data_IF_455129655518
#
_entry.id   IF_455129655518
#
_cell.length_a   1.000
_cell.length_b   1.000
_cell.length_c   1.000
_cell.angle_alpha   90.00
_cell.angle_beta   90.00
_cell.angle_gamma   90.00
#
_symmetry.space_group_name_H-M   'P 1'
#
loop_
_entity.id
_entity.type
_entity.pdbx_description
1 polymer ?
#
# COMPACT_ATOMS: atom_id res chain seq x y z
N UNK A 1 -16.49 10.10 17.13
CA UNK A 1 -15.13 10.13 17.56
C UNK A 1 -14.64 10.31 16.18
N UNK A 2 -13.66 11.15 16.12
CA UNK A 2 -13.10 12.05 15.38
C UNK A 2 -12.00 11.19 14.27
N UNK A 3 -12.35 10.74 13.30
CA UNK A 3 -12.31 10.09 11.72
C UNK A 3 -10.64 9.96 11.86
N UNK A 4 -9.97 10.80 12.67
CA UNK A 4 -8.52 10.82 13.11
C UNK A 4 -7.45 9.65 12.75
N UNK A 5 -8.53 8.52 13.97
CA UNK A 5 -7.62 7.14 14.28
C UNK A 5 -7.61 6.37 12.86
N UNK A 6 -8.87 6.57 11.73
CA UNK A 6 -8.81 5.53 10.51
C UNK A 6 -7.73 6.68 9.79
N UNK A 7 -7.81 7.75 9.44
CA UNK A 7 -6.97 8.46 8.46
C UNK A 7 -5.24 8.40 9.28
N UNK A 8 -4.84 8.30 9.90
CA UNK A 8 -3.71 8.35 10.63
C UNK A 8 -3.55 6.28 10.69
N UNK A 9 -4.06 5.60 10.50
CA UNK A 9 -3.52 4.14 10.29
C UNK A 9 -3.12 3.92 8.81
N UNK A 10 -4.31 5.21 7.98
CA UNK A 10 -3.46 4.57 6.53
C UNK A 10 -1.72 5.33 6.43
N UNK A 11 -2.06 6.36 6.88
CA UNK A 11 -0.74 7.23 6.73
C UNK A 11 0.56 6.73 7.15
N UNK A 12 0.08 6.22 8.40
CA UNK A 12 1.30 5.03 8.80
C UNK A 12 1.66 4.14 8.32
N UNK A 13 0.24 2.96 7.59
CA UNK A 13 0.55 2.38 6.38
C UNK A 13 1.25 2.68 5.00
N UNK A 14 1.06 4.35 4.34
CA UNK A 14 1.84 4.41 3.42
C UNK A 14 2.80 4.45 4.29
N UNK A 15 3.13 5.32 4.84
CA UNK A 15 5.03 5.67 5.36
C UNK A 15 5.67 3.77 5.28
N UNK A 16 5.15 3.40 6.21
CA UNK A 16 5.73 2.06 5.92
C UNK A 16 5.97 1.11 5.02
N UNK A 17 4.90 1.11 4.23
CA UNK A 17 4.50 0.52 2.46
C UNK A 17 5.96 1.27 1.60
N UNK A 18 6.40 2.48 1.80
CA UNK A 18 7.32 3.38 1.34
C UNK A 18 8.68 2.91 1.79
N UNK A 19 8.87 2.82 3.51
CA UNK A 19 9.90 1.98 3.72
C UNK A 19 10.09 1.34 3.01
N UNK A 20 9.20 -0.15 3.10
CA UNK A 20 9.10 -1.50 2.33
C UNK A 20 9.80 -1.53 1.63
N UNK A 21 9.53 -0.66 0.70
CA UNK A 21 9.72 -0.20 -0.97
C UNK A 21 11.19 0.27 -1.35
N UNK A 22 11.61 1.35 -0.33
CA UNK A 22 12.44 1.64 -0.67
C UNK A 22 14.35 0.62 -0.24
N UNK A 23 13.64 -0.49 0.95
CA UNK A 23 14.41 -1.21 1.27
C UNK A 23 14.99 -2.35 0.53
N UNK A 24 13.91 -2.56 -0.23
CA UNK A 24 13.55 -3.51 -2.24
C UNK A 24 14.76 -3.61 -2.83
N UNK A 25 14.45 -1.68 -2.86
CA UNK A 25 15.23 -1.32 -3.99
C UNK A 25 16.64 -0.98 -3.43
N UNK A 26 17.25 -0.60 -2.45
CA UNK A 26 18.60 -0.98 -1.74
C UNK A 26 18.60 -2.32 -1.79
N UNK A 27 18.07 -3.80 -1.78
CA UNK A 27 18.43 -4.97 -1.82
C UNK A 27 18.93 -5.34 -3.22
N UNK A 28 18.08 -5.21 -4.31
CA UNK A 28 18.01 -4.89 -5.48
C UNK A 28 19.40 -4.51 -5.70
N UNK A 29 20.21 -3.16 -5.63
CA UNK A 29 20.78 -2.97 -6.18
C UNK A 29 22.28 -3.62 -5.26
N UNK A 30 22.03 -4.07 -4.04
CA UNK A 30 23.12 -5.46 -3.83
C UNK A 30 23.37 -6.14 -4.56
N UNK A 31 22.40 -7.23 -4.92
CA UNK A 31 21.78 -8.12 -5.55
C UNK A 31 22.30 -7.77 -6.99
N UNK A 32 22.31 -7.09 -7.49
CA UNK A 32 23.02 -6.37 -8.63
C UNK A 32 24.35 -6.80 -9.04
N UNK A 33 24.82 -6.04 -7.79
CA UNK A 33 26.49 -6.13 -7.88
C UNK A 33 27.61 -7.36 -7.63
N UNK A 34 26.31 -8.43 -7.16
CA UNK A 34 27.18 -9.61 -7.11
C UNK A 34 27.22 -10.18 -8.29
N UNK A 35 28.24 -10.73 -8.91
CA UNK A 35 28.56 -11.39 -10.01
C UNK A 35 27.92 -12.63 -10.19
N UNK A 36 27.00 -12.57 -11.36
CA UNK A 36 26.39 -14.21 -11.48
C UNK A 36 27.12 -15.02 -12.14
N UNK A 37 26.83 -16.12 -12.32
CA UNK A 37 27.64 -17.13 -12.80
C UNK A 37 27.50 -17.39 -14.36
N UNK A 38 26.09 -16.84 -14.61
CA UNK A 38 25.37 -17.40 -16.07
C UNK A 38 24.98 -15.43 -16.53
N UNK A 39 24.91 -15.07 -17.24
CA UNK A 39 24.39 -13.53 -17.86
C UNK A 39 23.50 -13.21 -18.09
N UNK A 40 22.59 -14.48 -18.81
CA UNK A 40 21.76 -14.87 -19.33
C UNK A 40 20.37 -14.45 -18.01
N UNK A 41 20.80 -15.34 -17.14
CA UNK A 41 19.78 -15.62 -16.18
C UNK A 41 19.47 -13.87 -15.08
N UNK A 42 20.99 -13.75 -15.31
CA UNK A 42 21.16 -11.89 -14.46
C UNK A 42 20.00 -11.03 -15.26
N UNK A 43 19.97 -10.66 -16.41
CA UNK A 43 19.39 -10.19 -17.41
C UNK A 43 17.74 -10.39 -16.77
N UNK A 44 17.65 -11.62 -16.97
CA UNK A 44 15.95 -12.32 -16.85
C UNK A 44 15.50 -11.83 -15.25
N UNK A 45 16.36 -11.93 -14.96
CA UNK A 45 16.01 -11.56 -12.69
C UNK A 45 15.92 -10.15 -12.64
N UNK A 46 16.75 -9.42 -13.11
CA UNK A 46 16.81 -8.25 -13.44
C UNK A 46 15.56 -7.28 -13.77
N UNK A 47 14.95 -7.67 -15.28
CA UNK A 47 14.13 -7.14 -15.70
C UNK A 47 12.87 -7.42 -15.02
N UNK A 48 12.67 -8.79 -14.45
CA UNK A 48 11.46 -9.15 -13.75
C UNK A 48 11.19 -8.33 -12.29
N UNK A 49 12.63 -7.95 -11.66
CA UNK A 49 12.48 -7.18 -10.77
C UNK A 49 12.26 -5.80 -10.83
N UNK A 50 12.53 -5.50 -11.74
CA UNK A 50 12.66 -3.40 -12.11
C UNK A 50 11.07 -3.68 -12.86
N UNK A 51 10.75 -4.51 -13.33
CA UNK A 51 8.73 -4.55 -13.38
C UNK A 51 8.56 -4.25 -12.15
N UNK A 52 8.89 -5.19 -10.89
CA UNK A 52 7.96 -5.46 -10.01
C UNK A 52 8.27 -4.07 -9.27
N UNK A 53 9.32 -3.38 -9.02
CA UNK A 53 9.40 -2.39 -8.87
C UNK A 53 8.63 -0.88 -9.29
N UNK A 54 8.84 -0.79 -10.45
CA UNK A 54 7.71 -0.06 -11.38
C UNK A 54 6.48 -0.29 -10.86
N UNK A 55 5.99 -1.48 -11.14
CA UNK A 55 4.50 -1.54 -10.79
C UNK A 55 4.37 -1.17 -9.27
N UNK A 56 4.77 -1.50 -8.70
CA UNK A 56 4.83 -1.30 -6.87
C UNK A 56 4.92 0.29 -6.43
N UNK A 57 5.67 0.78 -7.56
CA UNK A 57 5.86 2.54 -7.47
C UNK A 57 4.47 3.29 -7.92
N UNK A 58 3.82 2.54 -8.73
CA UNK A 58 2.64 3.11 -9.09
C UNK A 58 1.87 2.93 -8.33
N UNK A 59 1.17 1.35 -7.67
CA UNK A 59 0.61 1.47 -6.67
C UNK A 59 0.69 2.17 -5.64
N UNK A 60 1.69 2.56 -5.12
CA UNK A 60 2.17 3.14 -4.05
C UNK A 60 1.75 5.03 -4.28
N UNK A 61 2.43 5.16 -5.56
CA UNK A 61 1.50 6.66 -5.80
C UNK A 61 -0.12 6.59 -6.33
N UNK A 62 -0.91 5.47 -6.35
CA UNK A 62 -2.12 5.40 -5.87
C UNK A 62 -2.66 5.49 -4.55
N UNK A 63 -1.83 4.95 -3.46
CA UNK A 63 -2.17 4.40 -2.12
C UNK A 63 -2.19 6.20 -1.70
N UNK A 64 -0.78 6.70 -1.98
CA UNK A 64 -0.66 8.22 -1.69
C UNK A 64 -1.96 8.89 -2.12
N UNK A 65 -2.63 9.18 -3.34
CA UNK A 65 -3.62 10.04 -3.32
C UNK A 65 -4.56 9.47 -3.24
N UNK A 66 -5.26 8.19 -2.98
CA UNK A 66 -5.86 7.26 -1.94
C UNK A 66 -6.31 8.14 -0.48
N UNK A 67 -4.90 8.42 0.14
CA UNK A 67 -5.35 8.39 1.42
C UNK A 67 -5.21 10.28 1.64
N UNK A 68 -4.94 10.82 0.65
CA UNK A 68 -4.95 12.66 0.76
C UNK A 68 -6.67 13.22 -0.17
N UNK A 69 -6.77 12.44 -0.80
CA UNK A 69 -7.61 12.66 -1.94
C UNK A 69 -8.94 12.71 -2.20
N UNK A 70 -8.51 11.32 -1.31
CA UNK A 70 -10.56 10.23 -1.30
C UNK A 70 -11.05 10.57 -0.16
N UNK A 71 -10.11 11.12 0.81
CA UNK A 71 -10.69 11.31 2.44
C UNK A 71 -12.13 12.25 2.47
N UNK A 72 -12.58 12.97 0.97
CA UNK A 72 -13.31 13.77 1.19
C UNK A 72 -14.77 12.91 1.13
N UNK A 73 -14.69 11.58 0.49
CA UNK A 73 -15.61 10.65 0.78
C UNK A 73 -15.39 9.53 1.08
N UNK A 74 -15.81 9.54 2.40
CA UNK A 74 -16.12 8.05 3.73
C UNK A 74 -16.29 6.83 2.87
N UNK A 75 -17.64 6.74 2.04
CA UNK A 75 -17.85 5.31 2.09
C UNK A 75 -16.79 5.23 0.56
N UNK A 76 -16.44 5.58 -0.79
CA UNK A 76 -15.71 5.33 -1.66
C UNK A 76 -14.16 4.82 -0.85
N UNK A 77 -13.67 6.14 -0.10
CA UNK A 77 -12.43 5.91 0.72
C UNK A 77 -12.19 4.50 1.34
N UNK A 78 -13.18 4.01 2.57
CA UNK A 78 -12.85 2.51 2.61
C UNK A 78 -12.91 1.98 1.94
N UNK A 79 -13.80 1.60 1.11
CA UNK A 79 -13.66 0.49 -0.07
C UNK A 79 -12.15 0.92 -0.62
N UNK A 80 -11.85 1.74 -1.16
CA UNK A 80 -10.54 1.82 -1.34
C UNK A 80 -9.35 1.50 -0.75
N UNK A 81 -9.42 2.08 0.44
CA UNK A 81 -8.40 1.47 1.70
C UNK A 81 -8.45 -0.06 1.75
N UNK A 82 -9.69 -0.92 1.86
CA UNK A 82 -9.86 -2.27 2.32
C UNK A 82 -9.43 -3.05 0.50
N UNK A 83 -9.67 -2.79 -0.17
CA UNK A 83 -9.29 -2.87 -1.40
C UNK A 83 -7.65 -3.62 -1.46
N UNK A 84 -7.17 -2.28 -1.51
CA UNK A 84 -5.86 -2.04 -2.16
C UNK A 84 -5.06 -2.74 -0.72
N UNK A 85 -5.39 -2.97 0.60
CA UNK A 85 -5.21 -3.61 2.01
C UNK A 85 -4.89 -4.84 1.51
N UNK A 86 -6.37 -5.49 0.77
CA UNK A 86 -5.97 -6.99 0.51
C UNK A 86 -4.97 -7.63 -0.56
N UNK A 87 -4.97 -6.45 -1.53
CA UNK A 87 -3.69 -6.63 -2.44
C UNK A 87 -2.21 -6.23 -1.88
N UNK A 88 -2.17 -5.88 -1.21
CA UNK A 88 -0.98 -5.70 -0.28
C UNK A 88 -0.87 -6.87 1.14
N UNK A 89 -1.94 -7.30 1.57
CA UNK A 89 -1.96 -8.60 2.27
C UNK A 89 -1.34 -9.67 1.48
N UNK A 90 -1.19 -9.92 0.13
CA UNK A 90 -0.74 -10.80 -0.28
C UNK A 90 0.72 -10.77 -1.15
N UNK A 91 1.49 -9.50 -0.44
CA UNK A 91 2.66 -9.32 -0.99
C UNK A 91 3.94 -9.06 0.38
N UNK A 92 4.94 -8.46 0.15
CA UNK A 92 5.40 -8.18 0.86
C UNK A 92 5.56 -7.21 1.50
N UNK A 93 4.54 -6.42 1.57
CA UNK A 93 3.92 -5.36 2.04
C UNK A 93 2.54 -5.66 2.98
N UNK A 94 2.73 -7.10 3.71
CA UNK A 94 1.66 -7.70 4.52
C UNK A 94 1.52 -6.61 5.77
N UNK A 95 2.63 -5.81 6.22
CA UNK A 95 1.94 -5.22 7.54
C UNK A 95 1.29 -3.48 7.11
N UNK A 96 1.84 -3.12 5.84
CA UNK A 96 0.75 -1.90 5.33
C UNK A 96 -0.92 -2.57 4.79
N UNK A 97 -0.61 -3.86 4.63
CA UNK A 97 -1.55 -4.37 3.92
C UNK A 97 -2.86 -4.37 5.30
N UNK A 98 -2.34 -4.39 6.52
CA UNK A 98 -3.54 -5.02 7.08
C UNK A 98 -3.79 -3.43 7.73
N UNK A 99 -2.90 -2.42 8.06
CA UNK A 99 -3.27 -1.33 8.56
C UNK A 99 -4.32 -0.54 7.61
N UNK A 100 -4.07 -0.84 6.18
CA UNK A 100 -5.30 0.03 5.17
C UNK A 100 -6.43 -1.06 5.53
N UNK A 101 -6.57 -2.75 5.80
CA UNK A 101 -7.82 -3.10 6.04
C UNK A 101 -8.59 -2.90 7.45
N UNK A 102 -7.78 -2.56 8.29
CA UNK A 102 -8.09 -2.01 9.21
C UNK A 102 -8.59 -0.30 9.16
N UNK A 103 -7.61 0.89 8.64
CA UNK A 103 -8.16 1.86 8.50
C UNK A 103 -9.63 1.73 7.80
N UNK A 104 -9.78 1.08 6.49
CA UNK A 104 -11.14 1.29 5.85
C UNK A 104 -12.19 1.10 6.40
N UNK A 105 -12.00 -0.75 7.45
CA UNK A 105 -13.05 -0.87 8.16
C UNK A 105 -13.40 -0.61 9.28
N UNK A 106 -12.93 0.71 10.06
CA UNK A 106 -13.01 1.98 10.53
C UNK A 106 -13.94 2.75 10.20
N UNK A 107 -13.64 3.44 9.07
CA UNK A 107 -14.11 4.38 8.28
C UNK A 107 -15.53 3.61 7.54
N UNK A 108 -15.70 2.67 7.21
CA UNK A 108 -17.38 1.99 6.92
C UNK A 108 -18.10 1.99 8.47
N UNK A 109 -17.11 1.57 9.24
CA UNK A 109 -18.18 1.74 10.58
C UNK A 109 -18.97 3.04 10.52
N UNK A 110 -17.78 4.00 10.78
CA UNK A 110 -18.33 5.30 10.87
C UNK A 110 -19.29 5.93 9.96
N UNK A 111 -19.37 5.34 8.93
CA UNK A 111 -19.93 5.72 7.62
C UNK A 111 -21.48 5.40 8.13
N UNK A 112 -21.10 3.74 8.46
CA UNK A 112 -22.81 3.05 8.58
C UNK A 112 -23.56 4.06 10.08
N UNK A 113 -23.14 4.04 10.84
CA UNK A 113 -23.66 5.27 11.77
C UNK A 113 -23.92 6.42 12.02
N UNK A 114 -23.19 7.32 10.91
CA UNK A 114 -23.74 8.67 10.49
C UNK A 114 -25.46 8.02 10.12
N UNK A 115 -25.02 7.31 9.05
CA UNK A 115 -26.57 7.17 8.43
C UNK A 115 -27.42 6.82 9.17
N UNK A 116 -27.01 5.49 10.09
CA UNK A 116 -28.13 5.43 11.06
C UNK A 116 -29.03 6.60 11.84
N UNK A 117 -28.34 7.59 12.15
CA UNK A 117 -28.46 8.55 13.09
C UNK A 117 -29.75 9.21 12.12
N UNK A 118 -29.12 9.80 10.98
CA UNK A 118 -30.28 10.26 9.76
C UNK A 118 -31.16 10.23 9.29
N UNK A 119 -31.15 8.50 9.42
CA UNK A 119 -32.87 7.85 9.22
C UNK A 119 -34.03 8.01 10.05
#
# INVERSE_FOLDING_TARGET
MKRTTAFILSLVGNILATCIWSLIILFMILVYLTPAQDPNEQNLVFGFLLTVIVMTAIALVFTWIGTFKLSGNQLWWAIFTIVIGSVFFFSPFFLPGILFIISGSISAAHYRRETEILS
#
